data_IF_748190116601
#
_entry.id   IF_748190116601
#
_cell.length_a   1.000
_cell.length_b   1.000
_cell.length_c   1.000
_cell.angle_alpha   90.00
_cell.angle_beta   90.00
_cell.angle_gamma   90.00
#
_symmetry.space_group_name_H-M   'P 1'
#
loop_
_entity.id
_entity.type
_entity.pdbx_description
1 polymer ?
#
# COMPACT_ATOMS: atom_id res chain seq x y z
N UNK A 1 10.08 -2.40 16.29
CA UNK A 1 9.13 -3.05 15.33
C UNK A 1 8.06 -3.39 15.70
N UNK A 2 7.58 -3.98 16.86
CA UNK A 2 6.48 -4.48 17.44
C UNK A 2 4.78 -3.41 17.66
N UNK A 3 5.38 -2.10 17.69
CA UNK A 3 4.42 -0.93 17.63
C UNK A 3 4.19 -0.41 16.21
N UNK A 4 4.67 -0.59 15.28
CA UNK A 4 4.71 -0.45 13.86
C UNK A 4 3.30 -1.70 13.11
N UNK A 5 3.46 -3.06 13.58
CA UNK A 5 2.33 -3.95 13.48
C UNK A 5 1.51 -3.75 13.98
N UNK A 6 1.38 -3.06 15.35
CA UNK A 6 -0.09 -3.28 15.91
C UNK A 6 -0.90 -1.95 15.14
N UNK A 7 -0.32 -1.00 14.66
CA UNK A 7 -0.73 0.10 13.66
C UNK A 7 -1.80 -0.30 12.65
N UNK A 8 -0.67 -1.24 11.59
CA UNK A 8 -0.66 -1.87 10.31
C UNK A 8 -1.97 -2.87 10.73
N UNK A 9 -2.39 -3.93 12.10
CA UNK A 9 -3.43 -4.52 12.34
C UNK A 9 -4.59 -3.49 12.65
N UNK A 10 -4.40 -2.34 13.30
CA UNK A 10 -5.60 -1.20 13.57
C UNK A 10 -5.79 -0.97 12.36
N UNK A 11 -5.20 -0.85 11.29
CA UNK A 11 -5.52 -0.30 10.23
C UNK A 11 -6.52 -1.66 9.05
N UNK A 12 -6.28 -2.56 9.31
CA UNK A 12 -6.98 -3.48 8.34
C UNK A 12 -8.21 -3.91 9.23
N UNK A 13 -8.17 -3.41 10.96
CA UNK A 13 -9.58 -4.12 11.11
C UNK A 13 -10.05 -2.92 10.70
N UNK A 14 -10.02 -1.98 10.97
CA UNK A 14 -10.87 -0.45 10.46
C UNK A 14 -11.83 -0.71 9.20
N UNK A 15 -10.71 -1.05 8.08
CA UNK A 15 -11.01 -1.24 6.81
C UNK A 15 -11.59 -2.10 6.33
N UNK A 16 -11.60 -3.16 7.20
CA UNK A 16 -12.38 -4.86 7.58
C UNK A 16 -13.65 -4.33 7.59
N UNK A 17 -13.77 -3.65 9.28
CA UNK A 17 -14.91 -3.12 9.46
C UNK A 17 -16.07 -2.51 8.56
N UNK A 18 -15.34 -1.51 7.79
CA UNK A 18 -16.32 -0.61 7.02
C UNK A 18 -15.60 -0.82 5.40
N UNK A 19 -15.82 -2.13 5.06
CA UNK A 19 -15.00 -2.51 3.26
C UNK A 19 -14.86 -1.43 2.95
N UNK A 20 -13.83 -1.15 3.07
CA UNK A 20 -12.63 -0.16 2.53
C UNK A 20 -11.73 -0.53 1.42
N UNK A 21 -12.01 -0.35 0.18
CA UNK A 21 -11.13 -1.06 -0.95
C UNK A 21 -11.21 0.34 -1.78
N UNK A 22 -9.92 -0.73 -2.47
CA UNK A 22 -8.97 1.01 -3.26
C UNK A 22 -8.24 1.85 -2.72
N UNK A 23 -8.22 2.33 -1.47
CA UNK A 23 -7.75 3.63 -1.18
C UNK A 23 -6.43 3.22 -0.25
N UNK A 24 -5.19 2.10 -1.57
CA UNK A 24 -3.65 2.09 -0.72
C UNK A 24 -2.93 3.32 -0.99
N UNK A 25 -3.64 4.02 -1.45
CA UNK A 25 -2.71 5.19 -1.61
C UNK A 25 -2.76 6.01 -0.52
N UNK A 26 -4.07 6.07 0.23
CA UNK A 26 -3.94 7.20 1.48
C UNK A 26 -4.02 5.94 2.26
N UNK A 27 -3.96 4.74 2.38
CA UNK A 27 -3.35 4.07 3.30
C UNK A 27 -2.30 3.87 3.54
N UNK A 28 -0.95 3.83 2.49
CA UNK A 28 0.30 3.72 2.56
C UNK A 28 0.72 5.36 2.79
N UNK A 29 0.01 6.50 2.73
CA UNK A 29 0.38 7.66 3.05
C UNK A 29 0.04 7.56 4.18
N UNK A 30 -1.08 7.37 4.93
CA UNK A 30 -1.15 7.07 6.68
C UNK A 30 -0.51 6.32 6.96
N UNK A 31 0.11 5.21 7.36
CA UNK A 31 1.28 4.25 7.35
C UNK A 31 2.79 4.72 7.32
N UNK A 32 2.78 5.77 6.29
CA UNK A 32 4.29 7.04 6.50
C UNK A 32 4.13 7.39 7.34
N UNK A 33 3.14 8.52 7.03
CA UNK A 33 3.01 9.22 8.61
C UNK A 33 3.34 8.71 9.65
N UNK A 34 2.57 8.03 10.32
CA UNK A 34 2.91 6.76 11.81
C UNK A 34 4.44 6.94 11.47
N UNK A 35 4.75 6.02 10.79
CA UNK A 35 6.24 5.59 10.73
C UNK A 35 7.31 6.33 10.51
N UNK A 36 7.10 7.97 10.02
CA UNK A 36 8.43 8.57 10.07
C UNK A 36 7.97 9.88 11.26
N UNK A 37 7.17 10.05 12.18
CA UNK A 37 6.74 10.24 13.05
C UNK A 37 6.97 9.73 14.42
N UNK A 38 6.58 8.87 14.61
CA UNK A 38 6.57 7.86 15.72
C UNK A 38 7.67 7.04 15.93
N UNK A 39 8.21 6.45 14.59
CA UNK A 39 9.65 5.70 14.45
C UNK A 39 10.91 6.62 13.41
N UNK A 40 11.18 7.56 13.49
CA UNK A 40 11.97 8.44 13.39
C UNK A 40 13.80 7.56 12.33
N UNK A 41 14.23 6.50 12.87
CA UNK A 41 15.23 5.66 13.22
C UNK A 41 15.30 4.85 11.63
N UNK A 42 13.47 4.61 11.67
CA UNK A 42 13.88 3.36 10.65
C UNK A 42 13.94 4.16 9.11
N UNK A 43 14.05 3.35 8.01
CA UNK A 43 14.02 3.77 6.55
C UNK A 43 13.09 3.23 6.12
N UNK A 44 11.94 4.46 5.84
CA UNK A 44 11.07 4.23 5.10
C UNK A 44 10.73 5.10 4.05
N UNK A 45 9.94 3.96 2.83
CA UNK A 45 10.00 4.38 1.45
C UNK A 45 8.42 3.87 1.32
N UNK A 46 8.26 4.71 0.72
CA UNK A 46 6.55 4.43 0.12
C UNK A 46 6.79 4.14 -1.77
N UNK A 47 6.30 3.17 -2.11
CA UNK A 47 6.58 2.36 -3.57
C UNK A 47 5.32 1.61 -4.13
N UNK A 48 5.57 1.93 -5.47
CA UNK A 48 4.30 1.41 -6.41
C UNK A 48 4.98 0.43 -6.77
N UNK A 49 3.47 -0.76 -7.00
CA UNK A 49 4.24 -2.66 -7.01
C UNK A 49 3.02 -2.85 -8.05
N UNK A 50 3.37 -3.80 -8.51
CA UNK A 50 2.51 -4.56 -9.22
C UNK A 50 2.11 -5.77 -8.71
N UNK A 51 1.11 -6.04 -8.14
CA UNK A 51 0.40 -7.33 -7.47
C UNK A 51 0.12 -8.12 -8.23
N UNK A 52 0.38 -9.58 -8.12
CA UNK A 52 -0.40 -10.48 -9.12
C UNK A 52 -1.02 -11.74 -8.12
N UNK A 53 -2.43 -12.14 -8.46
CA UNK A 53 -3.08 -13.07 -7.32
C UNK A 53 -3.01 -13.91 -7.80
N UNK A 54 -2.48 -15.46 -7.39
CA UNK A 54 -3.06 -16.75 -7.96
C UNK A 54 -4.80 -17.21 -7.40
N UNK A 55 -5.12 -18.21 -7.92
CA UNK A 55 -6.08 -19.30 -7.58
C UNK A 55 -4.65 -20.79 -6.49
N UNK A 56 -5.78 -21.09 -6.18
CA UNK A 56 -5.10 -22.47 -5.76
C UNK A 56 -4.43 -23.40 -6.50
N UNK A 57 -4.85 -23.65 -8.02
CA UNK A 57 -4.08 -24.16 -8.75
C UNK A 57 -3.05 -23.47 -9.65
N UNK A 58 -2.46 -22.15 -8.71
CA UNK A 58 -1.50 -21.13 -9.50
C UNK A 58 -2.06 -20.73 -10.89
N UNK A 59 -2.98 -20.71 -11.22
CA UNK A 59 -3.47 -20.06 -12.21
C UNK A 59 -3.42 -18.13 -11.67
N UNK A 60 -2.91 -17.08 -13.08
CA UNK A 60 -2.93 -15.41 -12.74
C UNK A 60 -4.68 -15.64 -13.02
N UNK A 61 -5.32 -14.74 -11.40
CA UNK A 61 -6.70 -14.22 -11.85
C UNK A 61 -6.63 -13.20 -11.28
N UNK A 62 -5.99 -12.18 -11.22
CA UNK A 62 -5.67 -11.13 -10.82
C UNK A 62 -4.41 -10.05 -11.10
N UNK A 63 -4.40 -9.25 -11.60
CA UNK A 63 -3.31 -7.94 -11.91
C UNK A 63 -3.74 -6.65 -11.16
N UNK A 64 -3.29 -5.90 -10.61
CA UNK A 64 -3.39 -5.16 -9.21
C UNK A 64 -2.26 -4.30 -9.42
N UNK A 65 -2.12 -2.78 -9.72
CA UNK A 65 -0.94 -1.63 -9.31
C UNK A 65 -1.81 -1.28 -7.91
N UNK A 66 -0.55 -1.72 -7.08
CA UNK A 66 -0.76 -1.11 -5.70
C UNK A 66 -0.10 -0.14 -5.03
N UNK A 67 0.60 0.56 -3.73
CA UNK A 67 0.87 1.26 -3.19
C UNK A 67 1.13 0.48 -1.61
N UNK A 68 2.18 0.35 -1.46
CA UNK A 68 3.12 -0.38 -0.10
C UNK A 68 4.26 0.62 0.11
N UNK A 69 4.58 0.39 1.88
CA UNK A 69 5.39 0.96 2.45
C UNK A 69 6.53 -0.09 2.66
N UNK A 70 7.99 -0.01 2.12
CA UNK A 70 9.07 -0.54 2.58
C UNK A 70 9.83 0.28 4.21
N UNK A 71 9.63 -0.10 5.02
CA UNK A 71 10.42 -0.26 5.84
C UNK A 71 11.91 -1.40 6.88
N UNK A 72 12.71 -0.18 6.54
CA UNK A 72 14.08 -0.92 7.12
C UNK A 72 14.33 -2.56 6.30
N UNK A 73 13.98 -2.33 4.29
CA UNK A 73 14.05 -3.20 3.62
C UNK A 73 12.79 -4.10 3.69
N UNK A 74 11.77 -4.50 4.78
CA UNK A 74 10.46 -5.07 4.83
C UNK A 74 8.97 -4.84 4.04
N UNK A 75 8.70 -4.95 3.14
CA UNK A 75 7.34 -4.75 2.74
C UNK A 75 6.12 -4.81 3.55
N UNK A 76 5.45 -4.07 3.79
CA UNK A 76 4.16 -3.87 4.14
C UNK A 76 3.01 -3.30 3.34
N UNK A 77 1.99 -3.92 3.14
CA UNK A 77 0.92 -4.00 2.90
C UNK A 77 -0.05 -2.99 3.68
N UNK A 78 -0.46 -2.03 3.82
CA UNK A 78 -1.17 -1.27 4.65
C UNK A 78 -2.84 -1.16 4.13
N UNK A 79 -3.35 -2.38 3.14
CA UNK A 79 -4.61 -2.48 2.36
C UNK A 79 -5.05 -3.71 3.09
N UNK A 80 -6.13 -4.03 3.64
CA UNK A 80 -7.40 -5.19 3.43
C UNK A 80 -7.56 -6.07 2.74
N UNK A 81 -7.95 -5.14 1.32
CA UNK A 81 -8.22 -5.56 0.45
C UNK A 81 -6.81 -6.80 -0.36
N UNK A 82 -6.23 -6.30 -0.06
CA UNK A 82 -4.99 -7.37 -0.91
C UNK A 82 -4.47 -8.39 -0.21
N UNK A 83 -4.09 -7.66 1.22
CA UNK A 83 -3.47 -8.31 2.63
C UNK A 83 -4.27 -9.83 2.98
N UNK A 84 -5.65 -9.83 2.77
CA UNK A 84 -6.95 -10.29 3.14
C UNK A 84 -6.62 -11.65 1.94
N UNK A 85 -6.22 -11.31 0.69
CA UNK A 85 -6.07 -12.54 -0.34
C UNK A 85 -4.98 -13.46 -0.23
N UNK A 86 -5.11 -14.69 -0.38
CA UNK A 86 -4.04 -15.94 -0.36
C UNK A 86 -3.08 -15.88 -2.14
N UNK A 87 -2.13 -16.06 -1.76
CA UNK A 87 -1.31 -16.58 -3.08
C UNK A 87 -0.96 -15.12 -3.77
N UNK A 88 -0.47 -14.09 -3.35
CA UNK A 88 -0.09 -12.98 -4.04
C UNK A 88 1.29 -12.70 -4.05
N UNK A 89 1.70 -12.65 -5.46
CA UNK A 89 2.87 -11.99 -5.13
C UNK A 89 3.39 -10.71 -5.65
N UNK A 90 4.27 -9.78 -4.95
CA UNK A 90 4.39 -8.65 -5.25
C UNK A 90 5.91 -8.23 -5.77
N UNK A 91 5.77 -7.17 -6.79
CA UNK A 91 6.81 -7.44 -8.02
C UNK A 91 7.30 -5.42 -8.12
N UNK A 92 8.27 -5.40 -7.06
CA UNK A 92 8.85 -3.80 -7.04
C UNK A 92 9.28 -3.07 -8.37
N UNK A 93 10.41 -3.70 -9.42
CA UNK A 93 10.36 -3.24 -10.79
C UNK A 93 9.86 -4.15 -11.67
N UNK A 94 9.63 -3.85 -12.91
CA UNK A 94 8.91 -4.44 -13.98
C UNK A 94 10.18 -5.38 -15.08
N UNK A 95 11.53 -5.40 -14.12
CA UNK A 95 12.55 -6.53 -14.42
C UNK A 95 11.97 -8.04 -13.94
N UNK A 96 12.03 -7.73 -12.51
CA UNK A 96 11.56 -8.56 -11.86
C UNK A 96 9.88 -9.65 -12.47
N UNK A 97 9.65 -8.80 -12.75
CA UNK A 97 8.33 -9.09 -13.36
C UNK A 97 8.53 -9.59 -14.92
N UNK A 98 9.27 -9.59 -15.61
CA UNK A 98 9.89 -9.87 -17.32
C UNK A 98 10.57 -11.55 -16.54
N UNK A 99 11.03 -11.76 -16.06
CA UNK A 99 11.71 -12.74 -15.38
C UNK A 99 10.72 -13.35 -14.56
N UNK A 100 9.71 -13.23 -14.19
CA UNK A 100 8.27 -14.35 -14.05
C UNK A 100 7.39 -14.74 -14.64
N UNK A 101 7.25 -13.85 -15.71
CA UNK A 101 5.58 -14.14 -16.28
C UNK A 101 6.10 -13.32 -17.95
N UNK A 102 5.58 -13.59 -18.95
CA UNK A 102 5.47 -13.26 -20.21
C UNK A 102 4.92 -11.84 -19.91
N UNK A 103 5.81 -10.79 -20.49
CA UNK A 103 5.55 -9.00 -19.75
C UNK A 103 4.51 -8.75 -21.07
N UNK A 104 4.59 -9.17 -22.07
CA UNK A 104 3.68 -8.99 -23.41
C UNK A 104 2.37 -8.81 -23.16
N UNK A 105 1.74 -10.03 -21.92
CA UNK A 105 0.22 -9.86 -20.99
C UNK A 105 0.24 -8.60 -20.64
N UNK A 106 1.20 -7.68 -20.51
CA UNK A 106 0.46 -6.09 -19.43
C UNK A 106 -0.05 -5.50 -20.28
N UNK A 107 -1.15 -4.88 -19.97
CA UNK A 107 -1.15 -4.00 -20.60
C UNK A 107 -0.84 -2.34 -20.82
N UNK A 108 -1.24 -1.37 -21.38
CA UNK A 108 -0.72 -0.03 -21.49
C UNK A 108 -1.30 0.85 -20.17
N UNK A 109 -2.44 0.32 -20.17
CA UNK A 109 -3.30 1.42 -19.01
C UNK A 109 -2.87 0.69 -17.88
N UNK A 110 -1.96 -0.48 -17.36
CA UNK A 110 -1.46 -1.23 -16.21
C UNK A 110 -0.31 -0.61 -15.68
N UNK A 111 0.61 -0.47 -16.93
CA UNK A 111 2.07 0.03 -16.84
C UNK A 111 2.05 2.18 -16.68
N UNK A 112 0.70 2.77 -17.43
CA UNK A 112 0.49 4.06 -16.93
C UNK A 112 -0.05 4.37 -15.70
N UNK A 113 -0.78 3.31 -14.94
CA UNK A 113 -1.72 3.47 -13.60
C UNK A 113 -0.16 3.28 -13.00
N UNK A 114 0.96 2.15 -13.29
CA UNK A 114 1.95 1.94 -12.42
C UNK A 114 2.65 3.14 -12.21
N UNK A 115 3.39 3.87 -13.70
CA UNK A 115 4.18 4.80 -13.76
C UNK A 115 3.53 5.94 -12.92
N UNK A 116 2.24 6.15 -12.85
CA UNK A 116 1.67 7.39 -12.00
C UNK A 116 1.32 6.94 -10.39
N UNK A 117 1.22 5.83 -9.97
CA UNK A 117 1.24 5.12 -8.35
C UNK A 117 3.38 5.51 -8.80
N UNK A 118 4.22 4.94 -9.20
CA UNK A 118 5.98 5.63 -9.04
C UNK A 118 5.56 7.43 -8.57
N UNK A 119 4.60 8.42 -9.42
CA UNK A 119 4.94 9.54 -9.23
C UNK A 119 4.40 9.60 -8.07
N UNK A 120 3.34 9.22 -7.46
CA UNK A 120 2.40 9.68 -5.97
C UNK A 120 3.28 9.11 -4.73
N UNK A 121 4.46 7.85 -5.24
CA UNK A 121 5.23 6.94 -4.34
C UNK A 121 6.51 8.46 -3.80
N UNK A 122 6.71 8.89 -4.99
CA UNK A 122 7.78 10.10 -4.95
C UNK A 122 7.39 10.93 -4.12
N UNK A 123 5.78 11.74 -4.73
CA UNK A 123 5.41 12.46 -3.94
C UNK A 123 5.31 12.31 -2.10
N UNK A 124 4.90 10.86 -1.58
CA UNK A 124 4.90 10.79 -0.14
C UNK A 124 6.28 10.84 0.36
N UNK A 125 7.53 10.36 -0.84
CA UNK A 125 8.22 10.36 -0.02
C UNK A 125 9.42 11.85 0.49
N UNK A 126 8.74 12.99 -0.72
CA UNK A 126 9.33 13.94 -0.26
C UNK A 126 8.40 14.32 0.17
N UNK A 127 7.60 13.84 1.24
CA UNK A 127 6.25 14.84 2.09
C UNK A 127 4.92 15.58 1.81
N UNK A 128 4.98 15.29 0.42
CA UNK A 128 3.80 15.65 -0.06
C UNK A 128 2.83 15.16 -0.04
N UNK A 129 1.79 15.63 0.33
CA UNK A 129 0.32 15.17 1.15
C UNK A 129 -0.37 14.96 0.04
N UNK A 130 -0.70 13.55 -0.59
CA UNK A 130 -1.40 13.51 -1.53
C UNK A 130 -3.42 13.38 -0.67
N UNK A 131 -3.44 13.66 0.08
CA UNK A 131 -4.36 13.79 1.10
C UNK A 131 -5.03 15.14 0.86
N UNK A 132 -3.91 15.82 0.71
CA UNK A 132 -4.40 17.26 1.10
C UNK A 132 -4.80 17.78 -0.80
N UNK A 133 -4.70 17.29 -1.63
CA UNK A 133 -4.63 17.54 -2.73
C UNK A 133 -6.18 16.89 -2.87
N UNK A 134 -6.63 15.92 -2.43
CA UNK A 134 -7.94 15.27 -2.98
C UNK A 134 -8.18 14.94 -1.77
N UNK A 135 -9.84 16.18 -2.32
CA UNK A 135 -10.95 16.17 -1.05
C UNK A 135 -11.64 14.31 -0.85
N UNK A 136 -11.49 13.45 -2.03
CA UNK A 136 -12.31 11.84 -1.62
C UNK A 136 -11.32 11.03 -0.60
N UNK A 137 -9.88 11.83 -0.15
CA UNK A 137 -9.46 10.96 1.00
C UNK A 137 -9.40 11.27 2.00
N UNK A 138 -9.86 12.79 2.44
CA UNK A 138 -9.58 13.40 3.54
C UNK A 138 -10.15 13.26 4.50
N UNK A 139 -11.83 12.54 4.40
CA UNK A 139 -12.84 12.00 5.70
C UNK A 139 -12.31 10.90 5.77
N UNK A 140 -12.12 9.81 4.81
CA UNK A 140 -11.71 8.27 4.95
C UNK A 140 -10.33 8.38 5.58
N UNK A 141 -9.07 9.53 5.76
CA UNK A 141 -7.64 9.67 5.98
C UNK A 141 -8.48 9.89 7.59
N UNK A 142 -8.93 11.37 7.80
CA UNK A 142 -9.48 11.44 9.34
C UNK A 142 -9.69 10.30 9.96
N UNK A 143 -10.98 9.49 9.57
CA UNK A 143 -11.91 8.62 10.14
C UNK A 143 -11.09 7.28 11.06
N UNK A 144 -9.76 6.88 9.66
CA UNK A 144 -9.04 6.33 10.01
C UNK A 144 -7.97 6.32 11.02
N UNK A 145 -7.58 7.65 10.57
CA UNK A 145 -6.50 8.21 12.20
C UNK A 145 -7.17 8.34 13.17
N UNK A 146 -8.14 8.50 13.52
CA UNK A 146 -9.27 8.89 14.99
C UNK A 146 -9.19 7.36 15.57
N UNK A 147 -9.71 6.41 14.79
CA UNK A 147 -9.37 4.97 15.10
C UNK A 147 -8.31 4.67 15.73
N UNK A 148 -7.01 4.59 14.77
CA UNK A 148 -6.13 4.04 15.40
C UNK A 148 -5.42 4.56 15.92
N UNK A 149 -5.77 5.89 16.93
CA UNK A 149 -4.83 6.99 17.43
C UNK A 149 -5.78 5.95 18.91
N UNK A 150 -6.71 6.07 18.95
CA UNK A 150 -7.78 5.36 19.95
C UNK A 150 -7.19 3.82 20.21
N UNK A 151 -7.58 3.19 18.97
CA UNK A 151 -6.63 1.83 19.29
C UNK A 151 -5.40 1.65 20.05
N UNK A 152 -4.26 2.79 19.55
CA UNK A 152 -2.95 2.57 19.87
C UNK A 152 -2.43 3.69 20.81
N UNK A 153 -3.27 4.23 21.24
CA UNK A 153 -2.83 5.24 22.32
C UNK A 153 -1.83 6.21 21.75
N UNK A 154 -2.15 6.79 20.75
CA UNK A 154 -0.91 7.68 19.78
C UNK A 154 -1.61 9.12 19.98
#
# INVERSE_FOLDING_TARGET
>A
MENIEHCIASMLEYQKMNNIKGYCIPNTQYLYNIATKYFPHNSVKAQAVLCFVYDDSNELIKRIVHMVLTIDGILYDPSYELYSLKNVSYFTNIEDLKQTINIETISKDTLDTFTRFQKYATMINNEISLIKITTNYSDYYNKQSKYIAIANNL
#
